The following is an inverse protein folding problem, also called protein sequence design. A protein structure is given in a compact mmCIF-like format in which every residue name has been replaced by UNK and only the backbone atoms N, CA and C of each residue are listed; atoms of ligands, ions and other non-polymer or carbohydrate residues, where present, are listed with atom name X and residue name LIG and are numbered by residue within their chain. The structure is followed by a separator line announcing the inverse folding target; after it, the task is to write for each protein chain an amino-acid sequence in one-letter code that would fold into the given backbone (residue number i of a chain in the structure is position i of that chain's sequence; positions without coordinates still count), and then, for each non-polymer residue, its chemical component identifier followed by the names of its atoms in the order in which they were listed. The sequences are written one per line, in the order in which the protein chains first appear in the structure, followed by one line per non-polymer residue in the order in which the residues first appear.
data_IF_327001602867
#
_entry.id   IF_327001602867
#
_cell.length_a   1.000
_cell.length_b   1.000
_cell.length_c   1.000
_cell.angle_alpha   90.00
_cell.angle_beta   90.00
_cell.angle_gamma   90.00
#
_symmetry.space_group_name_H-M   'P 1'
#
loop_
_entity.id
_entity.type
_entity.pdbx_description
1 polymer ?
#
# COMPACT_ATOMS: atom_id res chain seq x y z
N UNK A 1 -12.97 -34.64 19.69
CA UNK A 1 -14.23 -33.94 18.32
C UNK A 1 -13.44 -32.69 17.77
N UNK A 2 -11.89 -32.88 17.33
CA UNK A 2 -11.90 -31.54 17.21
C UNK A 2 -13.01 -30.91 15.70
N UNK A 3 -12.99 -30.09 15.94
CA UNK A 3 -14.00 -29.20 14.93
C UNK A 3 -13.24 -28.73 14.26
N UNK A 4 -12.68 -28.83 12.86
CA UNK A 4 -12.23 -27.75 11.55
C UNK A 4 -12.97 -26.84 11.16
N UNK A 5 -12.97 -25.57 11.80
CA UNK A 5 -13.88 -24.52 11.15
C UNK A 5 -12.88 -24.26 9.77
N UNK A 6 -13.32 -24.60 8.87
CA UNK A 6 -12.60 -24.33 7.33
C UNK A 6 -13.03 -22.64 7.07
N UNK A 7 -12.48 -21.53 7.62
CA UNK A 7 -12.95 -20.28 6.99
C UNK A 7 -12.63 -20.53 5.40
N UNK A 8 -13.86 -20.74 4.94
CA UNK A 8 -13.83 -20.72 3.23
C UNK A 8 -13.27 -19.04 3.41
N UNK A 9 -12.52 -18.46 2.29
CA UNK A 9 -12.25 -16.98 1.74
C UNK A 9 -13.52 -16.44 1.32
N UNK A 10 -14.44 -15.96 1.87
CA UNK A 10 -15.80 -15.37 1.09
C UNK A 10 -15.22 -14.26 -0.01
N UNK A 11 -14.31 -14.01 -0.73
CA UNK A 11 -13.43 -13.21 -1.21
C UNK A 11 -13.67 -13.85 -2.85
N UNK A 12 -14.07 -15.43 -2.44
CA UNK A 12 -14.29 -16.58 -3.88
C UNK A 12 -15.93 -16.37 -4.02
N UNK A 13 -16.68 -16.26 -2.97
CA UNK A 13 -17.88 -15.85 -3.41
C UNK A 13 -18.62 -14.86 -3.94
N UNK A 14 -17.99 -13.57 -4.19
CA UNK A 14 -18.34 -12.34 -4.05
C UNK A 14 -17.74 -11.74 -5.46
N UNK A 15 -17.05 -12.85 -6.24
CA UNK A 15 -16.31 -12.80 -7.26
C UNK A 15 -15.38 -11.58 -7.61
N UNK A 16 -14.64 -10.90 -6.46
CA UNK A 16 -13.93 -9.92 -6.80
C UNK A 16 -12.58 -10.31 -7.07
N UNK A 17 -11.91 -10.99 -7.82
CA UNK A 17 -10.21 -11.18 -8.19
C UNK A 17 -9.60 -9.99 -7.77
N UNK A 18 -8.80 -10.27 -6.52
CA UNK A 18 -7.42 -9.28 -6.07
C UNK A 18 -6.73 -8.66 -7.12
N UNK A 19 -6.45 -7.69 -7.16
CA UNK A 19 -5.20 -6.91 -7.85
C UNK A 19 -3.49 -7.44 -7.54
N UNK A 20 -2.90 -7.90 -8.21
CA UNK A 20 -1.50 -8.06 -7.78
C UNK A 20 -0.76 -7.41 -8.87
N UNK A 21 0.40 -7.84 -8.27
CA UNK A 21 1.75 -7.12 -9.11
C UNK A 21 1.48 -7.87 -10.59
N UNK A 22 1.52 -8.85 -10.42
CA UNK A 22 1.08 -9.45 -11.80
C UNK A 22 -0.09 -9.37 -12.88
N UNK A 23 -0.96 -9.28 -11.98
CA UNK A 23 -2.00 -8.16 -13.05
C UNK A 23 -1.64 -6.98 -13.55
N UNK A 24 -0.86 -6.12 -12.59
CA UNK A 24 -0.63 -4.99 -12.99
C UNK A 24 0.54 -5.02 -14.34
N UNK A 25 1.39 -5.89 -14.80
CA UNK A 25 2.16 -6.48 -15.42
C UNK A 25 1.44 -6.87 -16.92
N UNK A 26 0.47 -7.46 -16.33
CA UNK A 26 -0.58 -8.09 -17.71
C UNK A 26 -1.11 -6.62 -18.27
N UNK A 27 -1.83 -6.29 -17.22
CA UNK A 27 -2.27 -4.64 -17.87
C UNK A 27 -1.28 -3.83 -18.75
N UNK A 28 -0.49 -3.64 -18.19
CA UNK A 28 0.88 -3.37 -19.07
C UNK A 28 1.23 -3.73 -19.96
N UNK A 29 1.34 -4.90 -20.09
CA UNK A 29 1.82 -5.63 -21.31
C UNK A 29 0.34 -5.57 -22.84
N UNK A 30 -0.76 -5.57 -22.39
CA UNK A 30 -1.80 -5.35 -22.92
C UNK A 30 -2.36 -3.90 -23.33
N UNK A 31 -1.60 -2.69 -23.04
CA UNK A 31 -1.54 -1.25 -23.00
C UNK A 31 -3.14 -0.94 -22.12
N UNK A 32 -3.75 -1.35 -21.62
CA UNK A 32 -4.38 -1.13 -20.72
C UNK A 32 -4.26 0.00 -19.33
N UNK A 33 -4.88 1.30 -19.05
CA UNK A 33 -4.74 2.02 -18.41
C UNK A 33 -4.76 1.49 -16.87
N UNK A 34 -3.73 1.78 -15.71
CA UNK A 34 -3.79 1.18 -14.56
C UNK A 34 -4.57 2.87 -13.69
N UNK A 35 -5.02 2.72 -13.10
CA UNK A 35 -6.21 3.43 -12.19
C UNK A 35 -5.67 3.47 -10.73
N UNK A 36 -4.82 4.56 -9.79
CA UNK A 36 -4.54 4.73 -9.20
C UNK A 36 -5.35 6.20 -8.17
N UNK A 37 -5.63 6.04 -6.78
CA UNK A 37 -5.90 6.96 -6.08
C UNK A 37 -5.39 7.06 -4.56
N UNK A 38 -5.40 8.06 -3.88
CA UNK A 38 -4.85 7.99 -2.67
C UNK A 38 -6.00 7.69 -1.54
N UNK A 39 -5.60 7.14 -0.40
CA UNK A 39 -6.57 6.68 0.54
C UNK A 39 -5.81 6.88 1.47
N UNK A 40 -6.19 7.17 3.09
CA UNK A 40 -5.40 7.20 4.25
C UNK A 40 -6.61 6.24 5.50
N UNK A 41 -7.82 6.31 5.04
CA UNK A 41 -8.48 5.59 6.15
C UNK A 41 -9.69 4.65 5.92
N UNK A 42 -9.84 3.98 6.77
CA UNK A 42 -11.31 2.44 6.23
C UNK A 42 -12.46 3.42 5.19
N UNK A 43 -12.77 4.15 5.45
CA UNK A 43 -13.96 4.87 4.64
C UNK A 43 -14.11 4.98 3.84
N UNK A 44 -13.03 6.05 2.89
CA UNK A 44 -12.78 6.20 2.44
C UNK A 44 -11.88 5.23 1.08
N UNK A 45 -11.52 4.42 1.84
CA UNK A 45 -10.52 3.09 1.28
C UNK A 45 -11.71 2.13 0.50
N UNK A 46 -12.80 1.72 1.60
CA UNK A 46 -13.86 1.02 1.28
C UNK A 46 -14.53 1.86 -0.20
N UNK A 47 -15.01 2.71 -0.19
CA UNK A 47 -15.27 3.44 -1.25
C UNK A 47 -15.28 3.54 -2.01
N UNK A 48 -13.50 4.03 -2.54
CA UNK A 48 -12.66 3.69 -3.96
C UNK A 48 -11.95 2.06 -4.24
N UNK A 49 -12.02 1.48 -3.20
CA UNK A 49 -12.17 -0.23 -3.60
C UNK A 49 -13.37 -0.20 -4.60
N UNK A 50 -14.00 -0.06 -4.05
CA UNK A 50 -15.63 -0.31 -4.71
C UNK A 50 -16.00 0.52 -5.99
N UNK A 51 -14.85 1.84 -6.16
CA UNK A 51 -15.45 2.32 -7.62
C UNK A 51 -14.30 1.71 -8.83
N UNK A 52 -13.49 0.29 -8.69
CA UNK A 52 -12.96 -0.31 -8.94
C UNK A 52 -11.55 0.28 -9.68
N UNK A 53 -11.06 1.11 -9.00
CA UNK A 53 -9.65 1.51 -8.90
C UNK A 53 -8.71 0.11 -8.96
N UNK A 54 -7.85 0.13 -9.25
CA UNK A 54 -7.13 -0.80 -9.71
C UNK A 54 -5.68 -1.18 -8.51
N UNK A 55 -5.52 0.39 -7.73
CA UNK A 55 -4.72 0.69 -6.70
C UNK A 55 -5.06 1.52 -6.15
N UNK A 56 -4.59 1.44 -4.88
CA UNK A 56 -4.83 2.44 -3.54
C UNK A 56 -3.37 2.97 -3.18
N UNK A 57 -3.06 4.30 -3.17
CA UNK A 57 -1.80 4.51 -2.15
C UNK A 57 -1.89 5.28 -0.74
N UNK A 58 -0.80 4.28 0.22
CA UNK A 58 -1.50 5.19 0.89
C UNK A 58 -0.10 5.80 1.04
N UNK A 59 -0.65 7.43 1.05
CA UNK A 59 0.74 8.28 0.68
C UNK A 59 1.12 9.13 2.17
N UNK A 60 2.72 9.62 1.89
CA UNK A 60 3.03 9.91 3.05
C UNK A 60 2.44 11.68 2.93
N UNK A 61 1.53 11.96 1.87
CA UNK A 61 0.65 13.03 1.86
C UNK A 61 -0.22 13.03 2.99
N UNK A 62 -0.54 12.40 3.63
CA UNK A 62 -1.33 12.08 4.65
C UNK A 62 -0.56 13.18 5.81
N UNK A 63 0.66 13.28 5.75
CA UNK A 63 1.13 14.54 6.44
C UNK A 63 0.71 15.97 6.18
N UNK A 64 0.11 16.13 5.16
CA UNK A 64 -0.33 17.43 4.33
C UNK A 64 -1.78 17.42 5.09
N UNK A 65 -2.67 16.62 4.33
CA UNK A 65 -4.42 16.71 4.13
C UNK A 65 -5.04 15.75 5.40
N UNK A 66 -4.02 15.29 6.54
CA UNK A 66 -4.63 14.51 7.53
C UNK A 66 -4.29 15.50 8.16
N UNK A 67 -2.56 15.54 8.93
CA UNK A 67 -2.33 16.12 10.03
C UNK A 67 -2.07 17.50 9.38
N UNK A 68 -2.14 18.06 8.62
CA UNK A 68 -2.46 19.91 8.47
C UNK A 68 -0.76 20.39 7.88
N UNK A 69 0.13 19.44 8.05
CA UNK A 69 1.62 19.87 7.97
C UNK A 69 1.88 20.70 6.19
N UNK A 70 2.79 21.43 6.48
CA UNK A 70 3.17 22.37 5.20
C UNK A 70 3.81 21.47 3.82
N UNK A 71 4.52 19.89 4.84
CA UNK A 71 5.48 19.42 3.85
C UNK A 71 5.15 17.85 4.25
N UNK A 72 5.41 16.64 3.52
CA UNK A 72 5.35 15.54 3.51
C UNK A 72 6.56 14.85 4.43
N UNK A 73 7.20 15.66 5.05
CA UNK A 73 8.57 15.53 5.86
C UNK A 73 8.44 15.14 7.45
N UNK A 74 7.32 15.85 8.31
CA UNK A 74 7.20 15.19 9.58
C UNK A 74 6.57 13.76 9.63
N UNK A 75 5.84 13.22 8.38
CA UNK A 75 5.58 11.77 8.91
C UNK A 75 6.20 10.69 9.28
N UNK A 76 5.70 10.21 10.36
CA UNK A 76 6.48 9.20 10.65
C UNK A 76 6.67 7.84 9.97
N UNK A 77 6.62 6.74 9.70
CA UNK A 77 6.88 5.46 9.78
C UNK A 77 5.43 4.65 10.15
N UNK A 78 5.47 4.79 11.86
CA UNK A 78 4.46 4.63 12.51
C UNK A 78 3.03 5.16 12.06
N UNK A 79 2.85 6.37 11.84
CA UNK A 79 1.73 7.15 11.02
C UNK A 79 1.59 6.39 10.02
N UNK A 80 2.56 5.97 9.25
CA UNK A 80 2.34 5.76 7.86
C UNK A 80 1.69 3.77 7.78
N UNK A 81 1.84 3.34 8.57
CA UNK A 81 1.58 2.15 9.29
C UNK A 81 -0.06 1.63 9.53
N UNK A 82 -0.20 3.01 10.54
CA UNK A 82 -1.70 3.04 11.06
C UNK A 82 -2.88 3.14 9.93
N UNK A 83 -2.19 4.67 9.37
CA UNK A 83 -2.85 4.55 7.55
C UNK A 83 -2.91 3.88 6.98
N UNK A 84 -1.98 2.83 6.62
CA UNK A 84 -2.13 1.48 6.06
C UNK A 84 -2.88 0.08 6.70
N UNK A 85 -2.57 -0.07 7.73
CA UNK A 85 -3.80 -0.66 8.49
C UNK A 85 -5.12 -0.63 8.16
N UNK A 86 -5.58 0.65 8.47
CA UNK A 86 -7.01 0.51 8.06
C UNK A 86 -7.37 1.03 6.74
N UNK A 87 -6.59 1.55 5.51
CA UNK A 87 -6.51 1.18 4.16
C UNK A 87 -6.71 -0.07 3.65
N UNK A 88 -5.70 -1.32 4.69
CA UNK A 88 -5.26 -2.59 3.69
C UNK A 88 -6.91 -3.62 4.33
N UNK A 89 -7.14 -3.14 5.25
CA UNK A 89 -8.57 -3.71 6.05
C UNK A 89 -10.19 -3.49 4.79
N UNK A 90 -9.85 -2.33 4.61
CA UNK A 90 -10.91 -1.77 3.87
C UNK A 90 -10.89 -2.76 2.28
N UNK A 91 -9.34 -2.66 1.59
CA UNK A 91 -9.35 -3.08 0.28
C UNK A 91 -9.62 -4.57 0.07
N UNK A 92 -10.19 -4.50 -0.58
CA UNK A 92 -10.58 -6.18 -1.14
C UNK A 92 -10.38 -6.63 -2.57
N UNK A 93 -10.09 -5.87 -3.32
CA UNK A 93 -9.62 -6.06 -4.79
C UNK A 93 -9.07 -5.02 -4.88
N UNK A 94 -8.24 -4.12 -5.08
CA UNK A 94 -7.47 -2.96 -5.27
C UNK A 94 -5.81 -3.35 -4.63
N UNK A 95 -4.57 -3.20 -4.95
CA UNK A 95 -3.21 -3.25 -4.38
C UNK A 95 -3.46 -2.25 -3.76
N UNK A 96 -2.73 -2.76 -2.24
CA UNK A 96 -2.61 -1.50 -1.81
C UNK A 96 -0.68 -1.15 -1.66
N UNK A 97 -0.56 -0.19 -1.81
CA UNK A 97 0.69 0.45 -2.21
C UNK A 97 0.98 1.53 -0.80
N UNK A 98 1.98 1.50 -0.28
CA UNK A 98 2.47 2.46 0.70
C UNK A 98 4.08 3.04 0.74
N UNK A 99 3.80 4.48 0.68
CA UNK A 99 5.49 5.20 0.67
C UNK A 99 5.94 4.69 2.09
N UNK A 100 7.28 4.79 1.79
CA UNK A 100 8.25 4.93 2.68
C UNK A 100 8.24 6.43 2.77
N UNK A 101 8.22 7.03 3.99
CA UNK A 101 8.25 8.22 4.54
C UNK A 101 9.68 9.05 4.51
N UNK A 102 10.36 10.04 4.39
CA UNK A 102 10.83 10.69 4.42
C UNK A 102 11.89 10.54 6.11
N UNK A 103 12.81 9.87 5.63
CA UNK A 103 14.12 9.66 6.32
C UNK A 103 14.19 7.93 6.52
N UNK A 104 13.47 7.43 6.01
CA UNK A 104 13.57 5.96 6.16
C UNK A 104 13.97 5.03 5.66
N UNK A 105 14.56 5.73 4.04
CA UNK A 105 15.22 4.88 3.08
C UNK A 105 16.36 5.81 2.38
N UNK A 106 16.83 7.23 2.60
CA UNK A 106 17.88 7.83 1.67
C UNK A 106 18.92 7.29 2.13
N UNK A 107 19.66 6.99 3.61
CA UNK A 107 20.82 7.11 4.15
C UNK A 107 21.30 6.06 3.76
N UNK A 108 20.76 4.75 3.65
CA UNK A 108 21.09 3.30 3.30
C UNK A 108 20.19 2.29 3.14
N UNK A 109 20.48 1.21 2.25
CA UNK A 109 19.39 0.45 1.87
C UNK A 109 19.38 -0.84 2.91
N UNK A 110 19.86 -0.79 4.07
CA UNK A 110 19.82 -1.66 4.73
C UNK A 110 18.32 -1.02 5.96
N UNK A 111 18.21 0.20 5.71
CA UNK A 111 17.42 0.83 6.72
C UNK A 111 15.89 0.73 5.80
N UNK A 112 16.05 0.90 4.59
CA UNK A 112 15.35 0.90 3.99
C UNK A 112 14.53 -0.73 3.74
N UNK A 113 15.06 -1.29 3.87
CA UNK A 113 14.85 -2.81 3.57
C UNK A 113 13.90 -2.91 5.15
N UNK A 114 14.42 -2.70 6.18
CA UNK A 114 13.92 -2.89 7.66
C UNK A 114 12.73 -1.94 7.83
N UNK A 115 12.72 -0.43 7.11
CA UNK A 115 11.73 0.03 6.48
C UNK A 115 10.37 -0.30 5.93
N UNK A 116 10.88 -0.80 4.83
CA UNK A 116 9.72 -1.98 4.07
C UNK A 116 9.13 -2.87 4.52
N UNK A 117 10.07 -4.09 5.36
CA UNK A 117 9.41 -4.71 6.00
C UNK A 117 8.48 -4.44 7.00
N UNK A 118 8.84 -3.43 8.04
CA UNK A 118 7.99 -3.09 9.08
C UNK A 118 6.40 -2.74 8.42
N UNK A 119 6.54 -1.73 7.41
CA UNK A 119 5.06 -1.54 6.59
C UNK A 119 4.39 -2.54 6.02
N UNK A 120 5.16 -3.94 5.14
CA UNK A 120 4.47 -4.99 5.11
C UNK A 120 4.27 -5.55 5.99
N UNK A 121 4.68 -6.22 7.11
CA UNK A 121 4.46 -7.10 8.09
C UNK A 121 3.48 -6.78 8.86
N UNK A 122 3.40 -5.37 9.25
CA UNK A 122 2.52 -4.76 10.68
C UNK A 122 1.34 -3.89 9.90
N UNK A 123 1.28 -3.82 8.61
CA UNK A 123 0.12 -3.64 7.90
C UNK A 123 -1.00 -4.67 6.84
N UNK A 124 0.03 -5.19 6.68
CA UNK A 124 -0.36 -6.44 5.84
C UNK A 124 -0.81 -5.83 4.12
N UNK A 125 0.33 -4.59 3.62
CA UNK A 125 0.16 -3.98 2.48
C UNK A 125 0.74 -4.43 1.26
N UNK A 126 0.36 -4.52 0.56
CA UNK A 126 0.80 -5.34 -0.97
C UNK A 126 2.30 -5.42 -1.79
N UNK A 127 2.38 -3.61 -1.58
CA UNK A 127 3.55 -2.89 -2.10
C UNK A 127 3.82 -2.11 -0.80
N UNK A 128 5.57 -1.63 -1.27
CA UNK A 128 5.88 0.10 -0.83
C UNK A 128 6.49 0.84 -2.12
N UNK A 129 6.50 2.30 -1.70
CA UNK A 129 6.86 3.23 -2.84
C UNK A 129 8.38 4.01 -2.19
N UNK A 130 9.16 4.13 -2.69
CA UNK A 130 10.13 5.08 -3.17
C UNK A 130 9.90 6.14 -3.67
N UNK A 131 10.30 7.27 -3.20
CA UNK A 131 11.27 8.46 -4.24
C UNK A 131 12.38 8.69 -4.23
N UNK A 132 12.64 8.53 -5.27
CA UNK A 132 14.18 8.98 -6.26
C UNK A 132 14.35 8.91 -7.36
N UNK A 133 16.02 8.69 -7.41
CA UNK A 133 16.34 8.69 -8.76
C UNK A 133 17.62 7.14 -8.61
N UNK A 134 18.42 7.78 -9.35
CA UNK A 134 20.01 6.76 -9.06
C UNK A 134 20.23 6.44 -7.81
N UNK A 135 19.91 7.74 -7.01
CA UNK A 135 20.84 7.93 -5.71
C UNK A 135 19.91 6.85 -4.37
N UNK A 136 18.77 6.49 -4.92
CA UNK A 136 18.09 5.35 -4.29
C UNK A 136 18.40 3.64 -4.59
N UNK A 137 18.56 3.79 -6.02
CA UNK A 137 19.45 2.31 -6.65
C UNK A 137 19.23 1.21 -5.67
N UNK A 138 20.13 1.21 -4.92
CA UNK A 138 20.22 0.18 -3.91
C UNK A 138 19.55 -0.04 -2.73
N UNK A 139 19.01 1.24 -2.68
CA UNK A 139 18.10 0.55 -1.43
C UNK A 139 16.45 -0.58 -2.57
N UNK A 140 16.72 0.31 -3.41
CA UNK A 140 15.32 -0.65 -4.19
C UNK A 140 15.68 -2.09 -5.11
N UNK A 141 16.96 -1.87 -4.98
CA UNK A 141 17.48 -3.54 -5.52
C UNK A 141 17.82 -4.44 -4.27
N UNK A 142 17.51 -3.81 -2.87
CA UNK A 142 17.32 -4.95 -1.90
C UNK A 142 16.11 -5.61 -1.64
#
# INVERSE_FOLDING_TARGET
MFLFIYFYDLSSIMGYKRVTTRTLLEMKSNNEKISMLTAYDYTFAKIIDQSNVDVILVGDSASNVIAGNETTVPITLDEMIYHAKSVVKAAQRALVVVDLPFGTYQSDSKLALRSAIRIMKESGAHAVKLEGGSEIKDSVSK
#
